data_IF_890177258061
#
_entry.id   IF_890177258061
#
_cell.length_a   1.000
_cell.length_b   1.000
_cell.length_c   1.000
_cell.angle_alpha   90.00
_cell.angle_beta   90.00
_cell.angle_gamma   90.00
#
_symmetry.space_group_name_H-M   'P 1'
#
loop_
_entity.id
_entity.type
_entity.pdbx_description
1 polymer ?
#
# COMPACT_ATOMS: atom_id res chain seq x y z
N UNK A 1 29.62 34.21 2.62
CA UNK A 1 29.12 33.23 1.04
C UNK A 1 29.04 31.29 1.50
N UNK A 2 30.32 31.05 2.65
CA UNK A 2 30.35 29.81 2.75
C UNK A 2 28.83 29.41 3.81
N UNK A 3 27.96 30.34 4.81
CA UNK A 3 26.55 29.74 5.26
C UNK A 3 25.53 29.49 3.75
N UNK A 4 25.48 30.18 2.99
CA UNK A 4 24.63 30.31 1.83
C UNK A 4 24.86 29.09 1.04
N UNK A 5 26.15 28.57 0.87
CA UNK A 5 27.01 27.55 0.18
C UNK A 5 26.40 25.79 1.41
N UNK A 6 26.35 26.26 2.53
CA UNK A 6 25.72 25.31 3.39
C UNK A 6 24.35 25.13 3.29
N UNK A 7 23.73 26.13 3.24
CA UNK A 7 22.38 26.25 3.55
C UNK A 7 21.44 25.50 2.32
N UNK A 8 21.95 26.38 0.74
CA UNK A 8 21.89 25.10 -0.39
C UNK A 8 21.90 23.61 -0.28
N UNK A 9 23.32 23.35 0.26
CA UNK A 9 22.97 21.46 0.27
C UNK A 9 22.19 21.08 1.07
N UNK A 10 22.39 21.48 2.38
CA UNK A 10 21.14 21.16 3.25
C UNK A 10 19.71 21.16 2.85
N UNK A 11 19.42 22.17 2.18
CA UNK A 11 18.24 22.14 1.15
C UNK A 11 18.42 20.89 0.13
N UNK A 12 18.62 20.93 -0.35
CA UNK A 12 18.89 19.80 -1.64
C UNK A 12 19.26 18.55 -0.88
N UNK A 13 19.84 18.14 -0.02
CA UNK A 13 19.70 16.71 0.96
C UNK A 13 18.52 16.45 1.25
N UNK A 14 17.40 17.30 2.03
CA UNK A 14 16.68 17.08 2.47
C UNK A 14 15.12 16.98 1.47
N UNK A 15 15.31 17.52 0.43
CA UNK A 15 14.56 17.30 -0.81
C UNK A 15 14.73 15.68 -1.81
N UNK A 16 16.12 15.59 -1.62
CA UNK A 16 16.48 14.12 -2.08
C UNK A 16 16.04 13.25 -0.88
N UNK A 17 16.09 13.33 0.04
CA UNK A 17 15.52 12.58 0.77
C UNK A 17 14.45 12.17 1.17
N UNK A 18 12.97 13.34 0.94
CA UNK A 18 12.12 13.08 0.99
C UNK A 18 11.95 12.53 -0.26
N UNK A 19 11.82 12.56 -1.77
CA UNK A 19 11.94 12.00 -2.91
C UNK A 19 12.00 10.43 -2.69
N UNK A 20 12.81 9.67 -2.01
CA UNK A 20 12.96 8.47 -1.71
C UNK A 20 12.38 7.81 -0.95
N UNK A 21 11.78 8.76 0.30
CA UNK A 21 10.62 7.86 1.05
C UNK A 21 9.31 7.70 0.62
N UNK A 22 9.02 8.42 -0.72
CA UNK A 22 7.85 8.04 -1.09
C UNK A 22 7.61 6.65 -2.12
N UNK A 23 8.42 6.29 -2.33
CA UNK A 23 8.65 4.99 -2.97
C UNK A 23 8.52 3.60 -2.05
N UNK A 24 8.79 3.37 -0.91
CA UNK A 24 8.63 2.77 0.27
C UNK A 24 7.15 1.99 0.23
N UNK A 25 5.88 2.42 -0.26
CA UNK A 25 5.53 1.70 0.25
C UNK A 25 4.64 0.23 -0.70
N UNK A 26 5.57 -0.46 -0.48
CA UNK A 26 4.86 -2.00 -0.91
C UNK A 26 6.14 -2.45 -1.27
N UNK A 27 6.89 -3.37 -0.15
CA UNK A 27 7.43 -4.76 -0.26
C UNK A 27 6.61 -5.71 -1.45
N UNK A 28 6.75 -5.72 -2.71
CA UNK A 28 5.72 -7.03 -3.28
C UNK A 28 5.83 -8.08 -2.59
N UNK A 29 4.85 -8.91 -2.15
CA UNK A 29 5.00 -10.14 -1.83
C UNK A 29 5.38 -11.17 -2.93
N UNK A 30 6.15 -11.52 -2.47
CA UNK A 30 7.52 -11.96 -3.73
C UNK A 30 6.17 -13.12 -4.63
N UNK A 31 6.23 -12.79 -5.87
CA UNK A 31 5.48 -14.01 -6.21
C UNK A 31 5.72 -15.07 -6.61
N UNK A 32 5.40 -16.12 -6.64
CA UNK A 32 5.75 -17.22 -7.03
C UNK A 32 6.14 -17.61 -8.30
N UNK A 33 5.85 -16.73 -9.23
CA UNK A 33 6.16 -17.00 -10.64
C UNK A 33 7.33 -15.73 -11.45
N UNK A 34 7.90 -15.27 -10.04
CA UNK A 34 8.67 -14.61 -10.61
C UNK A 34 8.20 -13.21 -11.65
N UNK A 35 7.18 -13.39 -12.23
CA UNK A 35 6.68 -11.66 -12.90
C UNK A 35 5.77 -11.17 -11.54
N UNK A 36 5.74 -9.83 -12.13
CA UNK A 36 5.15 -8.65 -11.36
C UNK A 36 3.52 -8.88 -11.29
N UNK A 37 2.73 -9.80 -10.99
CA UNK A 37 1.38 -10.19 -11.45
C UNK A 37 0.64 -8.81 -10.42
N UNK A 38 -0.19 -8.51 -11.10
CA UNK A 38 -0.78 -6.93 -10.77
C UNK A 38 -2.30 -7.45 -10.84
N UNK A 39 -3.07 -7.48 -9.84
CA UNK A 39 -4.58 -7.49 -9.48
C UNK A 39 -5.15 -6.87 -10.97
N UNK A 40 -5.74 -7.27 -11.82
CA UNK A 40 -6.75 -6.93 -12.79
C UNK A 40 -7.69 -5.22 -12.24
N UNK A 41 -8.26 -5.97 -11.45
CA UNK A 41 -9.42 -4.82 -10.35
C UNK A 41 -8.46 -3.34 -10.01
N UNK A 42 -6.32 -3.56 -9.64
CA UNK A 42 -5.89 -2.24 -9.74
C UNK A 42 -5.86 -1.64 -10.53
N UNK A 43 -6.69 -2.25 -11.59
CA UNK A 43 -5.86 -0.84 -13.13
C UNK A 43 -6.63 -0.20 -13.77
N UNK A 44 -6.47 0.87 -14.09
CA UNK A 44 -7.62 1.57 -14.57
C UNK A 44 -7.68 1.15 -16.28
N UNK A 45 -8.74 1.71 -17.60
CA UNK A 45 -9.07 1.32 -18.26
C UNK A 45 -7.31 1.62 -19.41
N UNK A 46 -6.17 2.82 -18.81
CA UNK A 46 -5.58 2.67 -19.54
C UNK A 46 -4.43 1.63 -19.34
N UNK A 47 -4.60 0.99 -17.88
CA UNK A 47 -3.61 -0.21 -17.47
C UNK A 47 -2.54 0.58 -16.26
N UNK A 48 -2.99 1.78 -15.91
CA UNK A 48 -2.24 2.52 -14.38
C UNK A 48 -3.07 2.23 -13.36
N UNK A 49 -2.30 2.42 -12.44
CA UNK A 49 -2.72 2.32 -11.04
C UNK A 49 -4.26 3.29 -10.62
N UNK A 50 -5.08 2.31 -10.48
CA UNK A 50 -6.33 3.38 -10.35
C UNK A 50 -6.34 3.86 -9.31
N UNK A 51 -7.12 4.95 -9.20
CA UNK A 51 -7.14 5.76 -7.39
C UNK A 51 -8.79 5.78 -6.95
N UNK A 52 -10.07 5.10 -8.02
CA UNK A 52 -10.54 4.73 -7.44
C UNK A 52 -10.93 3.57 -6.30
N UNK A 53 -11.67 4.49 -5.81
CA UNK A 53 -12.57 3.58 -4.21
C UNK A 53 -13.18 2.44 -4.43
N UNK A 54 -11.94 1.25 -3.79
CA UNK A 54 -12.04 -0.14 -4.17
C UNK A 54 -13.44 -0.80 -3.11
N UNK A 55 -14.61 -1.07 -3.22
CA UNK A 55 -15.53 -2.00 -2.38
C UNK A 55 -14.98 -3.13 -2.01
N UNK A 56 -14.57 -3.12 -0.62
CA UNK A 56 -13.92 -4.41 0.11
C UNK A 56 -15.28 -4.98 1.02
N UNK A 57 -15.95 -6.14 1.26
CA UNK A 57 -16.59 -6.48 2.07
C UNK A 57 -16.20 -7.29 2.94
N UNK A 58 -16.17 -7.05 4.10
CA UNK A 58 -15.49 -7.66 5.56
C UNK A 58 -16.95 -8.48 6.07
N UNK A 59 -16.49 -9.87 5.93
CA UNK A 59 -17.45 -10.95 6.53
C UNK A 59 -17.20 -10.89 8.07
N UNK A 60 -18.31 -10.10 9.24
CA UNK A 60 -18.02 -10.86 10.42
C UNK A 60 -18.00 -12.79 10.75
N UNK A 61 -17.05 -13.13 11.32
CA UNK A 61 -17.65 -14.01 11.87
C UNK A 61 -18.53 -14.17 13.13
N UNK A 62 -19.64 -13.38 12.79
CA UNK A 62 -20.65 -13.49 14.04
C UNK A 62 -21.21 -14.97 13.76
N UNK A 63 -20.67 -15.86 14.10
CA UNK A 63 -21.22 -17.99 14.27
C UNK A 63 -20.43 -18.12 15.40
N UNK A 64 -20.23 -17.70 16.18
CA UNK A 64 -20.24 -18.38 17.81
C UNK A 64 -20.84 -18.11 18.60
N UNK A 65 -22.33 -18.63 19.01
CA UNK A 65 -22.43 -19.11 20.22
C UNK A 65 -24.20 -19.03 19.69
N UNK A 66 -24.80 -20.06 18.79
CA UNK A 66 -26.08 -20.58 18.40
C UNK A 66 -26.17 -22.22 18.51
N UNK A 67 -25.58 -22.69 18.99
CA UNK A 67 -26.11 -24.28 19.20
C UNK A 67 -25.54 -24.80 20.56
N UNK A 68 -26.78 -24.62 21.79
CA UNK A 68 -26.91 -25.14 22.39
C UNK A 68 -27.69 -26.01 22.06
N UNK A 69 -27.61 -27.90 22.18
CA UNK A 69 -28.74 -28.92 21.96
C UNK A 69 -29.81 -28.98 23.23
N UNK A 70 -31.19 -28.36 23.17
CA UNK A 70 -31.79 -28.61 24.14
C UNK A 70 -32.04 -30.11 24.85
N UNK A 71 -31.00 -30.42 25.89
CA UNK A 71 -31.81 -31.74 25.77
C UNK A 71 -32.88 -32.03 27.16
N UNK A 72 -34.27 -32.50 26.48
CA UNK A 72 -34.97 -32.95 26.79
C UNK A 72 -35.04 -33.92 27.87
#
# INVERSE_FOLDING_TARGET
>A
MAYATIFICLLLQAFRMMRMSSDQTSSPKRDRTGLQTIHPELLDKNGNITNEELWAVRFSEDNESRWAPEAS
#
